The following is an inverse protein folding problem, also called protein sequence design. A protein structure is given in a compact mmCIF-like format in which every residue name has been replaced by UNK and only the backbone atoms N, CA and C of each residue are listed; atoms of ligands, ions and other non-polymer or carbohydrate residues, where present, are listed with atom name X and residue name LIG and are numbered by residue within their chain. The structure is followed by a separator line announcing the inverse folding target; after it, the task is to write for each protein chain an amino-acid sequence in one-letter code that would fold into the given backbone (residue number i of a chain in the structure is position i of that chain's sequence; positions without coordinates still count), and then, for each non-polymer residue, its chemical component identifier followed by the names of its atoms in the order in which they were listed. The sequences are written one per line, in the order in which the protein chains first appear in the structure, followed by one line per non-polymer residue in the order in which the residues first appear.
data_IF_009971372895
#
_entry.id   IF_009971372895
#
_cell.length_a   1.000
_cell.length_b   1.000
_cell.length_c   1.000
_cell.angle_alpha   90.00
_cell.angle_beta   90.00
_cell.angle_gamma   90.00
#
_symmetry.space_group_name_H-M   'P 1'
#
loop_
_entity.id
_entity.type
_entity.pdbx_description
1 polymer ?
#
# COMPACT_ATOMS: atom_id res chain seq x y z
N UNK A 1 3.27 -30.31 -22.65
CA UNK A 1 3.47 -29.89 -20.84
C UNK A 1 2.97 -28.97 -20.84
N UNK A 2 2.07 -28.40 -20.08
CA UNK A 2 1.74 -27.41 -19.28
C UNK A 2 3.17 -27.22 -17.87
N UNK A 3 3.38 -26.13 -17.70
CA UNK A 3 4.67 -25.92 -17.23
C UNK A 3 3.56 -25.13 -15.86
N UNK A 4 3.56 -25.96 -15.26
CA UNK A 4 2.84 -25.18 -13.69
C UNK A 4 3.37 -24.10 -12.97
N UNK A 5 3.54 -22.97 -13.38
CA UNK A 5 4.05 -21.81 -13.29
C UNK A 5 3.67 -21.65 -11.49
N UNK A 6 4.50 -21.62 -10.29
CA UNK A 6 4.24 -21.04 -9.15
C UNK A 6 4.50 -19.72 -8.90
N UNK A 7 3.34 -19.34 -8.30
CA UNK A 7 3.07 -17.46 -8.48
C UNK A 7 3.30 -17.48 -6.57
N UNK A 8 4.62 -16.96 -6.47
CA UNK A 8 4.97 -16.62 -5.02
C UNK A 8 5.77 -15.74 -4.74
N UNK A 9 5.82 -14.81 -3.43
CA UNK A 9 6.63 -13.98 -2.65
C UNK A 9 7.54 -14.44 -1.56
N UNK A 10 8.87 -14.42 -1.74
CA UNK A 10 10.18 -14.73 -0.93
C UNK A 10 10.94 -13.88 -1.02
N UNK A 11 10.79 -12.28 -0.82
CA UNK A 11 11.51 -11.43 -0.92
C UNK A 11 11.87 -11.12 0.56
N UNK A 12 12.44 -9.61 0.48
CA UNK A 12 12.84 -9.21 1.87
C UNK A 12 10.88 -8.55 2.53
N UNK A 13 11.14 -8.48 3.85
CA UNK A 13 10.03 -7.95 4.52
C UNK A 13 9.63 -6.49 4.51
N UNK A 14 10.84 -5.73 4.25
CA UNK A 14 10.84 -4.11 4.29
C UNK A 14 10.18 -3.93 2.86
N UNK A 15 9.53 -4.83 1.87
CA UNK A 15 8.95 -4.41 0.54
C UNK A 15 7.46 -4.49 1.49
N UNK A 16 6.70 -3.97 1.31
CA UNK A 16 5.05 -3.26 1.22
C UNK A 16 4.50 -3.12 0.32
N UNK A 17 4.89 -3.87 -0.75
CA UNK A 17 3.92 -3.76 -2.04
C UNK A 17 4.89 -4.76 -3.44
N UNK A 18 4.55 -5.46 -3.45
CA UNK A 18 5.41 -6.18 -5.02
C UNK A 18 4.55 -6.65 -6.24
N UNK A 19 4.59 -6.07 -7.27
CA UNK A 19 4.17 -6.49 -8.43
C UNK A 19 4.55 -7.51 -8.90
N UNK A 20 4.11 -9.10 -9.04
CA UNK A 20 4.90 -10.57 -9.49
C UNK A 20 4.93 -9.80 -11.00
N UNK A 21 6.30 -10.30 -11.80
CA UNK A 21 6.52 -9.97 -12.88
C UNK A 21 5.65 -10.95 -13.97
N UNK A 22 4.99 -11.83 -13.75
CA UNK A 22 4.01 -12.42 -14.64
C UNK A 22 2.75 -11.80 -14.47
N UNK A 23 2.68 -11.62 -16.05
CA UNK A 23 1.19 -10.58 -16.51
C UNK A 23 -0.26 -12.02 -16.68
N UNK A 24 0.45 -12.93 -17.43
CA UNK A 24 -0.46 -13.87 -17.61
C UNK A 24 -0.47 -15.26 -16.88
N UNK A 25 -1.31 -15.51 -16.86
CA UNK A 25 -1.84 -16.83 -15.84
C UNK A 25 -1.88 -17.86 -16.43
N UNK A 26 -1.18 -19.00 -16.45
CA UNK A 26 -2.22 -20.41 -17.02
C UNK A 26 -3.19 -21.00 -16.24
N UNK A 27 -4.28 -21.03 -16.38
CA UNK A 27 -4.96 -22.05 -15.69
C UNK A 27 -4.29 -23.21 -15.62
N UNK A 28 -3.85 -23.61 -14.08
CA UNK A 28 -3.40 -24.31 -13.07
C UNK A 28 -2.40 -23.93 -12.45
N UNK A 29 -1.84 -22.68 -12.58
CA UNK A 29 -0.68 -21.99 -12.03
C UNK A 29 -0.99 -22.39 -10.22
N UNK A 30 -0.45 -22.09 -9.79
CA UNK A 30 -0.14 -22.39 -7.95
C UNK A 30 0.12 -20.90 -7.34
N UNK A 31 -1.14 -20.50 -6.49
CA UNK A 31 -0.71 -19.37 -6.11
C UNK A 31 -0.49 -19.25 -4.38
N UNK A 32 1.10 -19.39 -3.81
CA UNK A 32 1.09 -19.44 -2.33
C UNK A 32 1.42 -18.16 -1.79
N UNK A 33 0.96 -17.86 -0.84
CA UNK A 33 0.12 -16.54 -0.34
C UNK A 33 1.22 -17.01 1.30
N UNK A 34 1.90 -16.45 1.89
CA UNK A 34 2.42 -16.63 2.68
C UNK A 34 1.99 -16.23 3.97
N UNK A 35 2.21 -16.56 5.64
CA UNK A 35 1.53 -15.72 6.79
C UNK A 35 1.96 -14.35 6.76
N UNK A 36 0.87 -13.74 7.05
CA UNK A 36 1.04 -12.17 7.16
C UNK A 36 1.69 -11.41 5.86
N UNK A 37 1.49 -11.85 4.46
CA UNK A 37 0.87 -11.62 2.73
C UNK A 37 -0.79 -11.56 2.63
N UNK A 38 -1.28 -10.73 1.83
CA UNK A 38 -2.15 -10.91 1.14
C UNK A 38 -1.58 -10.73 -0.18
N UNK A 39 -1.89 -11.73 -1.31
CA UNK A 39 -2.35 -11.13 -2.58
C UNK A 39 -3.53 -10.64 -3.24
N UNK A 40 -3.46 -9.83 -3.81
CA UNK A 40 -4.19 -9.05 -4.88
C UNK A 40 -4.32 -9.47 -6.15
N UNK A 41 -5.23 -9.50 -6.81
CA UNK A 41 -5.56 -9.79 -8.42
C UNK A 41 -6.01 -8.33 -9.09
N UNK A 42 -5.10 -7.82 -10.08
CA UNK A 42 -5.50 -6.51 -10.18
C UNK A 42 -5.70 -6.67 -12.14
N UNK A 43 -6.57 -6.44 -12.46
CA UNK A 43 -6.59 -6.11 -14.09
C UNK A 43 -7.78 -5.31 -14.45
N UNK A 44 -7.31 -4.45 -15.54
CA UNK A 44 -7.96 -2.72 -15.84
C UNK A 44 -8.04 -1.84 -15.49
N UNK A 45 -7.23 -1.93 -14.38
CA UNK A 45 -7.22 -0.85 -13.14
C UNK A 45 -7.89 -0.87 -12.31
N UNK A 46 -8.67 -2.28 -11.84
CA UNK A 46 -9.31 -3.35 -11.05
C UNK A 46 -9.13 -3.99 -9.90
N UNK A 47 -9.12 -3.72 -8.42
CA UNK A 47 -8.53 -4.96 -7.51
C UNK A 47 -10.09 -6.27 -8.25
N UNK A 48 -9.41 -7.27 -8.57
CA UNK A 48 -10.53 -7.89 -8.71
C UNK A 48 -10.67 -9.08 -8.00
N UNK A 49 -9.90 -9.90 -7.17
CA UNK A 49 -10.02 -10.74 -5.82
C UNK A 49 -8.59 -10.72 -5.09
N UNK A 50 -9.05 -11.13 -3.26
CA UNK A 50 -7.64 -10.99 -2.88
C UNK A 50 -7.72 -12.19 -2.44
N UNK A 51 -6.28 -12.65 -1.62
CA UNK A 51 -6.39 -13.87 -1.33
C UNK A 51 -5.09 -13.97 -0.41
N UNK A 52 -6.18 -14.47 1.02
CA UNK A 52 -4.87 -14.51 1.92
C UNK A 52 -3.78 -15.85 2.04
N UNK A 53 -3.28 -16.09 3.48
CA UNK A 53 -2.25 -16.77 3.43
C UNK A 53 -2.91 -18.05 3.12
N UNK A 54 -1.68 -18.70 2.30
CA UNK A 54 -2.65 -20.53 2.01
C UNK A 54 -2.11 -20.76 0.71
N UNK A 55 -2.20 -21.79 0.26
CA UNK A 55 -1.43 -22.47 -1.53
C UNK A 55 -3.31 -22.71 -1.70
N UNK A 56 -3.32 -21.55 -3.24
CA UNK A 56 -4.25 -21.99 -4.11
C UNK A 56 -4.19 -22.48 -5.53
N UNK A 57 -5.02 -23.28 -6.01
CA UNK A 57 -5.40 -23.53 -7.33
C UNK A 57 -5.51 -22.69 -8.01
N UNK A 58 -5.28 -21.50 -9.25
CA UNK A 58 -5.87 -20.75 -9.91
C UNK A 58 -6.56 -21.23 -10.77
N UNK A 59 -7.57 -22.07 -10.80
CA UNK A 59 -9.10 -22.46 -11.83
C UNK A 59 -9.81 -21.65 -11.33
N UNK A 60 -10.49 -21.62 -13.12
CA UNK A 60 -11.56 -20.96 -13.53
C UNK A 60 -12.40 -21.03 -11.75
N UNK A 61 -12.66 -22.08 -11.24
CA UNK A 61 -13.85 -22.37 -10.58
C UNK A 61 -13.42 -21.11 -9.48
N UNK A 62 -12.38 -21.18 -9.07
CA UNK A 62 -11.45 -20.61 -7.47
C UNK A 62 -11.37 -18.72 -7.99
N UNK A 63 -11.76 -18.77 -8.68
CA UNK A 63 -11.56 -16.79 -9.34
C UNK A 63 -12.92 -16.11 -9.92
N UNK A 64 -13.97 -16.56 -9.18
CA UNK A 64 -15.36 -16.16 -9.65
C UNK A 64 -15.56 -14.94 -10.87
N UNK A 65 -14.55 -13.95 -10.12
CA UNK A 65 -14.79 -12.68 -11.10
C UNK A 65 -14.06 -12.82 -12.03
N UNK A 66 -12.74 -13.49 -12.48
CA UNK A 66 -11.83 -13.54 -13.50
C UNK A 66 -13.20 -14.67 -14.75
N UNK A 67 -13.86 -15.50 -14.24
CA UNK A 67 -14.94 -16.36 -14.58
C UNK A 67 -15.42 -15.91 -15.14
N UNK A 68 -16.55 -14.61 -14.65
CA UNK A 68 -17.04 -13.97 -15.19
C UNK A 68 -16.83 -13.45 -16.37
N UNK A 69 -15.67 -12.53 -16.48
CA UNK A 69 -14.86 -11.73 -17.70
C UNK A 69 -14.80 -12.78 -18.52
N UNK A 70 -14.17 -13.89 -17.82
CA UNK A 70 -13.75 -14.90 -19.11
C UNK A 70 -15.20 -15.48 -19.86
N UNK A 71 -15.57 -15.61 -19.58
CA UNK A 71 -16.63 -15.77 -20.24
C UNK A 71 -18.10 -15.14 -21.33
N UNK A 72 -17.19 -13.65 -21.03
CA UNK A 72 -18.04 -12.91 -22.05
C UNK A 72 -16.97 -12.61 -23.25
N UNK A 73 -16.01 -13.43 -23.66
CA UNK A 73 -15.02 -13.54 -24.57
C UNK A 73 -14.80 -15.07 -24.57
N UNK A 74 -15.30 -15.01 -25.85
CA UNK A 74 -15.19 -16.34 -27.10
C UNK A 74 -14.22 -16.63 -27.23
N UNK A 75 -13.23 -17.61 -26.94
CA UNK A 75 -12.27 -17.85 -27.98
C UNK A 75 -10.86 -18.23 -26.71
N UNK A 76 -11.03 -18.31 -25.58
CA UNK A 76 -9.55 -19.30 -24.62
C UNK A 76 -8.87 -18.01 -24.97
N UNK A 77 -8.16 -17.29 -25.19
CA UNK A 77 -7.32 -16.36 -24.71
C UNK A 77 -7.96 -15.34 -24.31
N UNK A 78 -7.77 -14.89 -22.83
CA UNK A 78 -8.31 -13.27 -22.20
C UNK A 78 -7.34 -12.38 -22.69
N UNK A 79 -8.12 -11.17 -23.36
CA UNK A 79 -7.15 -10.32 -23.65
C UNK A 79 -6.70 -9.14 -22.53
N UNK A 80 -7.07 -9.53 -21.11
CA UNK A 80 -7.40 -8.72 -20.14
C UNK A 80 -5.23 -9.26 -19.39
N UNK A 81 -5.09 -8.03 -19.03
CA UNK A 81 -3.63 -8.43 -18.25
C UNK A 81 -4.00 -8.26 -16.90
N UNK A 82 -3.78 -9.74 -16.45
CA UNK A 82 -4.09 -9.69 -14.75
C UNK A 82 -2.44 -9.97 -13.87
N UNK A 83 -2.73 -8.48 -13.00
CA UNK A 83 -1.62 -8.64 -12.59
C UNK A 83 -1.63 -9.35 -11.01
N UNK A 84 -0.65 -9.52 -10.23
CA UNK A 84 -0.78 -10.08 -8.50
C UNK A 84 0.48 -9.26 -8.12
N UNK A 85 -0.31 -8.15 -6.96
CA UNK A 85 0.20 -7.90 -6.24
C UNK A 85 0.20 -8.46 -4.87
N UNK A 86 1.38 -8.61 -4.28
CA UNK A 86 1.89 -9.20 -3.07
C UNK A 86 1.76 -8.29 -2.10
N UNK A 87 1.40 -8.24 -0.56
CA UNK A 87 1.26 -6.80 0.38
C UNK A 87 1.78 -7.46 1.45
N UNK A 88 2.76 -6.96 2.27
CA UNK A 88 3.15 -7.10 3.34
C UNK A 88 2.22 -6.91 4.68
N UNK A 89 1.45 -7.28 5.69
CA UNK A 89 0.60 -7.24 6.32
C UNK A 89 1.32 -7.16 7.45
N UNK A 90 2.89 -7.11 7.86
CA UNK A 90 3.16 -7.26 9.01
C UNK A 90 3.42 -5.92 9.00
N UNK A 91 3.50 -5.49 10.40
CA UNK A 91 4.07 -3.83 11.16
C UNK A 91 5.36 -3.33 10.74
N UNK A 92 5.34 -2.72 10.06
CA UNK A 92 7.01 -1.73 10.09
C UNK A 92 7.05 -1.00 10.83
N UNK A 93 7.78 -0.78 12.05
CA UNK A 93 8.28 -0.56 13.14
C UNK A 93 9.18 0.74 12.79
N UNK A 94 9.62 1.71 13.25
CA UNK A 94 10.76 2.52 13.66
C UNK A 94 10.78 3.36 12.15
N UNK A 95 9.92 3.74 11.37
CA UNK A 95 10.00 4.97 10.35
C UNK A 95 10.62 5.78 10.97
N UNK A 96 11.69 6.38 10.26
CA UNK A 96 11.88 7.75 10.99
C UNK A 96 11.20 9.21 10.27
N UNK A 97 10.66 10.14 10.93
CA UNK A 97 10.27 11.40 10.35
C UNK A 97 11.25 12.48 11.11
N UNK A 98 10.93 13.81 10.37
CA UNK A 98 11.71 15.06 11.10
C UNK A 98 11.02 15.58 10.47
N UNK A 99 10.71 17.37 10.77
CA UNK A 99 10.74 18.49 9.92
C UNK A 99 11.85 18.90 9.59
N UNK A 100 11.71 18.88 7.89
CA UNK A 100 13.15 19.87 7.00
C UNK A 100 13.02 20.98 7.87
N UNK A 101 12.32 21.72 8.13
CA UNK A 101 12.79 23.29 8.62
C UNK A 101 12.58 23.21 9.99
N UNK A 102 12.83 24.18 10.66
CA UNK A 102 12.27 24.78 12.08
C UNK A 102 10.82 25.58 11.40
N UNK A 103 9.89 25.74 12.90
CA UNK A 103 8.74 26.70 12.41
C UNK A 103 8.54 27.61 13.40
N UNK A 104 8.57 29.01 12.57
CA UNK A 104 8.90 29.59 13.95
C UNK A 104 7.78 30.16 14.55
N UNK A 105 7.61 30.32 16.11
CA UNK A 105 5.96 30.35 16.50
C UNK A 105 6.72 31.42 17.27
N UNK A 106 5.44 32.28 17.39
CA UNK A 106 5.26 33.38 17.92
C UNK A 106 4.38 33.32 19.31
N UNK A 107 5.45 33.91 20.91
CA UNK A 107 4.41 33.38 21.89
C UNK A 107 3.21 34.78 21.88
N UNK A 108 2.18 34.89 22.08
CA UNK A 108 1.16 35.08 22.33
C UNK A 108 0.86 36.26 23.51
N UNK A 109 1.99 35.59 24.40
CA UNK A 109 2.18 36.41 25.97
C UNK A 109 2.85 37.48 26.19
N UNK A 110 4.30 37.34 25.57
CA UNK A 110 5.45 37.56 25.59
C UNK A 110 6.03 38.53 24.33
N UNK A 111 5.53 38.24 23.06
CA UNK A 111 5.87 38.47 21.46
C UNK A 111 7.24 38.51 21.18
N UNK A 112 7.75 37.02 21.68
CA UNK A 112 9.19 36.63 21.21
C UNK A 112 9.09 35.25 20.41
N UNK A 113 9.77 35.15 19.70
CA UNK A 113 9.64 34.36 18.11
C UNK A 113 10.25 33.38 18.99
N UNK A 114 10.08 31.87 18.78
CA UNK A 114 11.04 30.73 18.77
C UNK A 114 10.93 29.84 17.78
N UNK A 115 11.88 29.03 16.97
CA UNK A 115 12.02 28.36 16.09
C UNK A 115 11.77 26.82 16.86
N UNK A 116 10.79 26.16 16.38
CA UNK A 116 10.42 24.83 17.00
C UNK A 116 10.69 23.89 15.64
N UNK A 117 11.35 22.75 16.05
CA UNK A 117 11.84 21.29 15.37
C UNK A 117 10.71 20.06 15.85
N UNK A 118 10.73 19.45 15.05
CA UNK A 118 10.31 18.09 16.22
C UNK A 118 10.82 17.01 14.84
N UNK A 119 10.98 15.76 15.41
CA UNK A 119 11.36 14.48 15.17
C UNK A 119 11.06 13.10 15.92
N UNK A 120 10.54 11.72 15.00
CA UNK A 120 10.42 10.93 16.10
C UNK A 120 10.37 9.72 15.19
N UNK A 121 9.57 8.55 14.77
CA UNK A 121 9.42 7.82 14.16
C UNK A 121 8.06 6.84 14.53
N UNK A 122 7.60 6.51 13.43
CA UNK A 122 6.01 5.61 13.29
C UNK A 122 6.11 3.96 12.66
N UNK A 123 5.22 3.54 13.26
CA UNK A 123 5.01 1.92 12.68
C UNK A 123 4.03 2.16 11.35
N UNK A 124 3.98 1.79 10.76
CA UNK A 124 3.09 1.74 9.44
C UNK A 124 2.69 0.05 9.51
N UNK A 125 1.37 -0.51 9.74
CA UNK A 125 0.68 -1.44 9.48
C UNK A 125 -0.57 -1.34 8.63
N UNK A 126 -0.41 -2.22 7.32
CA UNK A 126 -1.51 -2.50 6.47
C UNK A 126 -2.51 -3.22 6.92
N UNK A 127 -3.58 -2.99 7.32
CA UNK A 127 -5.00 -3.62 7.25
C UNK A 127 -5.88 -4.51 6.14
N UNK A 128 -5.16 -3.63 5.10
CA UNK A 128 -6.98 -3.70 4.07
C UNK A 128 -5.67 -3.66 3.00
N UNK A 129 -5.22 -4.68 2.01
CA UNK A 129 -4.41 -4.72 1.09
C UNK A 129 -4.91 -4.28 -0.61
N UNK A 130 -6.39 -4.70 -0.64
CA UNK A 130 -7.15 -4.11 -1.36
C UNK A 130 -7.38 -2.93 -1.30
N UNK A 131 -7.77 -2.02 -0.43
CA UNK A 131 -8.24 -1.00 -0.22
C UNK A 131 -7.16 0.03 -0.48
N UNK A 132 -5.94 -0.85 0.04
CA UNK A 132 -4.37 0.50 -0.15
C UNK A 132 -4.41 0.43 -1.79
N UNK A 133 -4.26 -0.79 -2.38
CA UNK A 133 -3.92 -0.91 -3.88
C UNK A 133 -4.93 0.09 -4.46
N UNK A 134 -6.31 0.51 -3.98
CA UNK A 134 -7.64 0.79 -4.71
C UNK A 134 -6.95 2.35 -4.92
N UNK A 135 -6.34 3.13 -3.94
CA UNK A 135 -6.09 4.28 -3.28
C UNK A 135 -5.02 4.49 -3.97
N UNK A 136 -3.97 3.73 -4.40
CA UNK A 136 -2.53 4.10 -4.58
C UNK A 136 -2.49 4.01 -6.14
N UNK A 137 -2.99 2.79 -7.09
CA UNK A 137 -3.24 2.89 -8.51
C UNK A 137 -3.77 3.79 -9.05
N UNK A 138 -4.80 4.67 -8.43
CA UNK A 138 -5.61 5.80 -9.04
C UNK A 138 -4.53 7.51 -8.96
N UNK A 139 -3.08 7.27 -8.05
CA UNK A 139 -2.67 8.82 -7.76
C UNK A 139 -1.27 8.25 -8.34
N UNK A 140 -0.58 7.34 -8.38
CA UNK A 140 0.80 6.70 -8.88
C UNK A 140 1.30 5.72 -9.57
N UNK A 141 1.96 5.58 -10.63
CA UNK A 141 2.32 4.63 -11.43
C UNK A 141 3.26 3.75 -10.91
N UNK A 142 4.12 4.16 -10.03
CA UNK A 142 5.49 3.46 -9.02
C UNK A 142 5.04 3.17 -7.34
N UNK A 143 4.20 1.98 -7.53
CA UNK A 143 4.30 1.73 -6.30
C UNK A 143 5.47 1.56 -5.50
N UNK A 144 6.36 2.10 -5.45
CA UNK A 144 7.67 1.38 -4.27
C UNK A 144 7.33 2.00 -3.01
N UNK A 145 7.79 0.83 -2.02
CA UNK A 145 7.88 0.75 -0.46
C UNK A 145 8.26 2.03 0.19
N UNK A 146 9.26 3.06 -0.50
CA UNK A 146 9.55 4.35 -0.59
C UNK A 146 8.47 5.56 -0.58
N UNK A 147 7.83 5.28 -1.89
CA UNK A 147 6.97 6.15 -2.05
C UNK A 147 6.22 6.37 -1.20
N UNK A 148 5.73 5.03 -0.61
CA UNK A 148 4.53 4.74 0.85
C UNK A 148 4.89 5.59 1.43
N UNK A 149 6.02 5.23 2.22
CA UNK A 149 6.60 5.47 3.64
C UNK A 149 6.44 7.18 3.15
N UNK A 150 7.26 7.90 2.42
CA UNK A 150 7.57 9.28 2.05
C UNK A 150 5.85 9.69 1.88
N UNK A 151 4.95 9.12 1.52
CA UNK A 151 3.48 10.26 1.87
C UNK A 151 2.89 9.69 3.28
N UNK A 152 3.04 9.00 4.26
CA UNK A 152 2.64 8.66 5.24
C UNK A 152 4.06 10.01 6.33
N UNK A 153 4.98 9.53 5.82
CA UNK A 153 6.04 11.11 6.67
C UNK A 153 6.05 12.09 6.42
N UNK A 154 4.90 12.73 4.93
CA UNK A 154 5.15 14.04 4.71
C UNK A 154 4.22 14.29 5.18
N UNK A 155 3.12 13.51 5.54
CA UNK A 155 1.62 13.47 5.99
C UNK A 155 1.26 13.87 7.44
N UNK A 156 2.77 13.03 8.24
CA UNK A 156 2.79 13.55 9.95
C UNK A 156 3.40 14.52 9.88
N UNK A 157 4.51 15.10 9.06
CA UNK A 157 5.02 16.57 9.37
C UNK A 157 4.58 17.24 8.99
N UNK A 158 3.26 17.63 8.01
CA UNK A 158 2.35 18.12 7.69
C UNK A 158 1.24 18.58 9.31
N UNK A 159 0.76 17.35 9.92
CA UNK A 159 -0.03 17.55 10.47
C UNK A 159 0.72 18.42 12.02
N UNK A 160 2.01 17.86 12.16
CA UNK A 160 2.65 18.36 12.93
C UNK A 160 3.06 19.70 12.96
N UNK A 161 3.44 20.81 12.18
CA UNK A 161 3.09 21.42 11.27
C UNK A 161 2.50 22.35 12.04
N UNK A 162 1.32 21.92 11.56
CA UNK A 162 0.12 22.35 12.04
C UNK A 162 -0.07 22.74 13.08
N UNK A 163 -0.31 21.25 14.28
CA UNK A 163 -0.15 21.90 15.21
C UNK A 163 1.05 22.52 15.99
N UNK A 164 2.12 22.71 15.92
CA UNK A 164 3.09 24.00 16.25
C UNK A 164 2.25 25.20 16.26
N UNK A 165 2.21 25.28 14.94
CA UNK A 165 1.31 27.11 14.66
C UNK A 165 0.22 27.13 15.44
N UNK A 166 -0.26 26.00 15.41
CA UNK A 166 -2.25 25.96 15.89
C UNK A 166 -2.21 26.15 17.55
N UNK A 167 -0.79 25.78 18.46
CA UNK A 167 -0.74 25.57 19.70
C UNK A 167 -1.01 27.30 20.99
N UNK A 168 -0.81 28.37 19.56
CA UNK A 168 -1.31 29.59 20.32
C UNK A 168 -2.65 28.91 21.17
N UNK A 169 -2.53 29.81 22.63
CA UNK A 169 -3.48 29.35 23.37
C UNK A 169 -4.73 30.28 22.56
N UNK A 170 -5.73 29.71 22.80
CA UNK A 170 -7.57 30.74 21.93
C UNK A 170 -7.24 31.67 23.11
N UNK A 171 -7.45 32.76 22.65
CA UNK A 171 -8.22 33.81 23.48
C UNK A 171 -9.21 33.60 23.73
N UNK A 172 -9.50 32.73 24.30
CA UNK A 172 -10.86 32.58 25.65
C UNK A 172 -10.28 32.25 27.23
N UNK A 173 -10.14 32.93 27.79
CA UNK A 173 -10.60 33.08 28.93
C UNK A 173 -10.23 34.80 29.78
N UNK A 174 -10.74 35.60 28.89
CA UNK A 174 -10.92 36.87 29.97
C UNK A 174 -12.31 36.91 30.62
#
# INVERSE_FOLDING_TARGET
MAIQEVIKYEGDNDILIYKHPAEDFNTLSQLIVHESQEAVFFSDGQALDSFKAGRYTLETKNIPLISKLRNLVTGGVSPFHTEVYFINLATMMDIPWGTPSQVTVKDPNYGYSYSAGASGSFGLKIIDGRKLLINLVGTEQEMSTANIQKYFKDLIVTRVKNCLLYTSPSPRDS
#
